data_IF_330095129087
#
_entry.id   IF_330095129087
#
_cell.length_a   1.000
_cell.length_b   1.000
_cell.length_c   1.000
_cell.angle_alpha   90.00
_cell.angle_beta   90.00
_cell.angle_gamma   90.00
#
_symmetry.space_group_name_H-M   'P 1'
#
loop_
_entity.id
_entity.type
_entity.pdbx_description
1 polymer ?
#
# COMPACT_ATOMS: atom_id res chain seq x y z
N UNK A 1 -23.23 -5.43 -30.46
CA UNK A 1 -23.46 -4.90 -29.20
C UNK A 1 -22.15 -6.00 -27.96
N UNK A 2 -21.30 -5.40 -27.85
CA UNK A 2 -20.15 -5.79 -27.14
C UNK A 2 -20.66 -6.09 -25.66
N UNK A 3 -20.94 -6.67 -24.52
CA UNK A 3 -21.07 -6.99 -23.45
C UNK A 3 -19.80 -6.11 -22.52
N UNK A 4 -20.55 -4.96 -21.60
CA UNK A 4 -20.01 -4.35 -20.83
C UNK A 4 -19.06 -4.96 -19.97
N UNK A 5 -17.82 -5.18 -20.08
CA UNK A 5 -16.72 -5.45 -19.67
C UNK A 5 -16.70 -4.08 -18.69
N UNK A 6 -17.05 -3.90 -17.12
CA UNK A 6 -16.45 -3.09 -16.29
C UNK A 6 -15.72 -3.19 -15.33
N UNK A 7 -14.31 -2.22 -15.78
CA UNK A 7 -13.27 -2.14 -15.42
C UNK A 7 -12.93 -1.90 -14.26
N UNK A 8 -12.77 -2.51 -12.79
CA UNK A 8 -12.34 -2.79 -11.83
C UNK A 8 -11.48 -1.69 -10.94
N UNK A 9 -10.06 -2.11 -12.27
CA UNK A 9 -9.06 -1.66 -11.93
C UNK A 9 -7.98 -1.83 -13.30
N UNK A 10 -6.79 -1.00 -13.06
CA UNK A 10 -5.83 -1.04 -13.55
C UNK A 10 -4.32 -0.89 -13.06
N UNK A 11 -3.50 -2.05 -13.47
CA UNK A 11 -2.09 -2.34 -13.07
C UNK A 11 -1.12 -2.36 -14.49
N UNK A 12 -0.64 -1.01 -14.18
CA UNK A 12 0.21 -0.42 -15.69
C UNK A 12 2.26 0.01 -14.50
N UNK A 13 2.51 -1.04 -15.80
CA UNK A 13 4.16 -0.88 -15.24
C UNK A 13 4.72 0.51 -16.31
N UNK A 14 5.32 1.38 -15.42
CA UNK A 14 5.82 2.45 -16.60
C UNK A 14 7.42 2.82 -15.41
N UNK A 15 8.06 3.25 -16.48
CA UNK A 15 10.01 3.73 -16.18
C UNK A 15 9.45 5.15 -16.00
N UNK A 16 10.41 5.98 -14.67
CA UNK A 16 10.40 7.26 -14.89
C UNK A 16 11.32 7.69 -16.06
N UNK A 17 10.88 8.74 -16.73
CA UNK A 17 11.79 9.32 -18.00
C UNK A 17 12.78 10.45 -16.95
N UNK A 18 13.99 10.66 -18.05
CA UNK A 18 15.18 11.62 -17.39
C UNK A 18 14.32 13.11 -17.18
N UNK A 19 13.11 13.25 -17.51
CA UNK A 19 12.39 14.44 -16.75
C UNK A 19 11.86 14.57 -15.36
N UNK A 20 11.70 12.84 -15.09
CA UNK A 20 11.03 12.38 -13.63
C UNK A 20 9.62 12.31 -14.14
N UNK A 21 9.27 12.47 -15.17
CA UNK A 21 7.61 12.03 -15.56
C UNK A 21 7.32 10.54 -16.04
N UNK A 22 6.17 10.72 -15.15
CA UNK A 22 5.62 8.92 -15.72
C UNK A 22 4.12 9.43 -16.91
N UNK A 23 3.96 8.46 -17.62
CA UNK A 23 3.35 8.48 -18.49
C UNK A 23 1.92 7.14 -18.02
N UNK A 24 0.92 7.71 -17.97
CA UNK A 24 -0.19 6.65 -17.55
C UNK A 24 -0.96 6.58 -18.72
N UNK A 25 -1.27 5.08 -19.38
CA UNK A 25 -2.05 5.16 -20.33
C UNK A 25 -3.58 4.66 -20.48
N UNK A 26 -4.44 5.63 -19.85
CA UNK A 26 -6.15 5.75 -19.68
C UNK A 26 -6.77 4.72 -20.60
N UNK A 27 -7.44 3.69 -20.46
CA UNK A 27 -8.45 3.09 -20.72
C UNK A 27 -9.40 4.48 -21.21
N UNK A 28 -10.56 3.76 -22.17
CA UNK A 28 -11.74 4.79 -22.39
C UNK A 28 -12.68 4.37 -21.41
N UNK A 29 -12.57 5.55 -20.74
CA UNK A 29 -13.80 5.45 -19.08
C UNK A 29 -14.63 6.43 -19.57
N UNK A 30 -16.28 6.31 -19.10
CA UNK A 30 -17.18 7.10 -19.32
C UNK A 30 -17.31 8.30 -18.52
N UNK A 31 -17.42 9.18 -18.44
CA UNK A 31 -17.57 10.71 -18.23
C UNK A 31 -18.28 10.27 -16.73
N UNK A 32 -17.42 10.46 -15.84
CA UNK A 32 -17.92 10.66 -14.43
C UNK A 32 -17.41 10.26 -13.48
N UNK A 33 -16.67 8.81 -14.54
CA UNK A 33 -16.25 8.20 -13.08
C UNK A 33 -15.04 8.29 -12.16
N UNK A 34 -15.38 7.99 -11.55
CA UNK A 34 -14.09 8.20 -9.87
C UNK A 34 -12.91 7.75 -10.45
N UNK A 35 -11.77 7.87 -10.33
CA UNK A 35 -10.21 7.25 -10.66
C UNK A 35 -9.73 7.28 -9.19
N UNK A 36 -8.90 5.97 -8.63
CA UNK A 36 -8.00 6.53 -8.48
C UNK A 36 -6.83 5.72 -8.53
N UNK A 37 -5.47 6.61 -8.77
CA UNK A 37 -4.26 6.36 -8.81
C UNK A 37 -3.35 5.82 -7.70
N UNK A 38 -2.58 5.11 -7.90
CA UNK A 38 -1.71 4.37 -6.71
C UNK A 38 -0.33 4.27 -7.47
N UNK A 39 0.40 4.69 -7.25
CA UNK A 39 2.11 4.84 -7.81
C UNK A 39 2.59 4.03 -6.64
N UNK A 40 3.48 2.81 -7.36
CA UNK A 40 4.21 1.80 -6.81
C UNK A 40 5.43 1.85 -7.26
N UNK A 41 6.60 1.85 -6.57
CA UNK A 41 7.79 2.31 -7.31
C UNK A 41 8.97 0.68 -6.99
N UNK A 42 9.07 0.41 -8.06
CA UNK A 42 9.80 -1.16 -7.86
C UNK A 42 11.38 -0.48 -7.50
N UNK A 43 12.50 -0.69 -6.73
CA UNK A 43 13.51 -0.30 -6.25
C UNK A 43 14.01 -1.80 -6.42
N UNK A 44 15.14 -1.88 -7.89
CA UNK A 44 16.01 -2.96 -8.48
C UNK A 44 16.67 -2.74 -7.43
N UNK A 45 16.66 -4.24 -6.70
CA UNK A 45 17.54 -4.53 -5.77
C UNK A 45 19.53 -4.46 -6.05
N UNK A 46 20.37 -3.39 -5.98
CA UNK A 46 21.09 -3.35 -6.53
C UNK A 46 22.20 -4.32 -5.22
N UNK A 47 22.17 -5.29 -5.17
CA UNK A 47 23.07 -6.57 -4.43
C UNK A 47 24.65 -5.81 -4.34
N UNK A 48 25.49 -5.75 -3.34
CA UNK A 48 26.83 -5.55 -3.52
C UNK A 48 27.04 -6.92 -3.90
N UNK A 49 28.41 -7.47 -4.68
CA UNK A 49 28.71 -8.44 -4.90
C UNK A 49 29.48 -8.73 -3.54
N UNK A 50 28.82 -9.26 -2.52
CA UNK A 50 29.59 -10.46 -1.39
C UNK A 50 28.83 -11.88 -1.44
N UNK A 51 29.11 -12.63 -1.41
CA UNK A 51 28.85 -14.18 -1.37
C UNK A 51 27.91 -14.18 -0.17
N UNK A 52 27.11 -15.02 -0.22
CA UNK A 52 26.56 -15.95 0.78
C UNK A 52 25.15 -15.51 1.74
N UNK A 53 23.81 -15.80 1.03
CA UNK A 53 22.71 -15.97 2.31
C UNK A 53 22.10 -14.68 2.50
N UNK A 54 20.81 -14.09 1.63
CA UNK A 54 19.25 -14.51 1.89
C UNK A 54 19.27 -12.86 2.56
N UNK A 55 18.38 -12.12 1.73
CA UNK A 55 17.05 -11.31 2.30
C UNK A 55 18.30 -9.39 2.47
N UNK A 56 18.24 -8.69 1.27
CA UNK A 56 19.11 -7.42 1.42
C UNK A 56 18.07 -6.46 0.96
N UNK A 57 16.40 -6.42 1.43
CA UNK A 57 16.05 -5.72 1.43
C UNK A 57 16.73 -4.06 2.08
N UNK A 58 17.47 -3.53 1.59
CA UNK A 58 18.15 -2.35 1.88
C UNK A 58 17.12 -1.22 1.77
N UNK A 59 16.38 -0.79 2.33
CA UNK A 59 15.89 0.21 2.31
C UNK A 59 14.78 0.03 3.64
N UNK A 60 14.99 -1.50 4.52
CA UNK A 60 14.07 -1.57 5.94
C UNK A 60 15.27 -1.91 6.86
N UNK A 61 14.96 -1.08 7.46
CA UNK A 61 15.36 -1.85 8.87
C UNK A 61 14.66 -2.95 9.56
N UNK A 62 14.66 -4.53 9.21
CA UNK A 62 13.56 -5.63 8.68
C UNK A 62 13.01 -4.62 10.12
N UNK A 63 11.51 -4.96 9.10
CA UNK A 63 10.21 -3.96 10.45
C UNK A 63 10.44 -4.83 11.34
N UNK A 64 10.24 -6.13 11.36
CA UNK A 64 10.66 -7.13 12.54
C UNK A 64 11.43 -6.68 13.39
N UNK A 65 13.30 -6.51 13.01
CA UNK A 65 14.21 -6.03 13.86
C UNK A 65 13.98 -4.28 14.66
N UNK A 66 13.58 -3.87 13.85
CA UNK A 66 13.08 -2.37 14.74
C UNK A 66 11.68 -2.72 15.79
N UNK A 67 10.79 -3.49 15.54
CA UNK A 67 9.93 -3.50 16.62
C UNK A 67 10.39 -4.30 17.36
N UNK A 68 11.42 -4.99 17.70
CA UNK A 68 11.94 -5.97 18.59
C UNK A 68 13.38 -5.07 18.82
N UNK A 69 13.75 -3.78 18.40
CA UNK A 69 15.02 -3.31 19.17
C UNK A 69 14.93 -2.44 20.03
N UNK A 70 13.47 -2.35 20.64
CA UNK A 70 13.70 -1.51 22.62
C UNK A 70 12.46 -2.39 23.01
N UNK A 71 12.95 -2.57 24.40
CA UNK A 71 11.91 -2.73 25.28
C UNK A 71 10.63 -2.62 25.28
N UNK A 72 10.36 -1.15 24.74
CA UNK A 72 8.99 -0.56 24.75
C UNK A 72 8.48 -0.43 23.19
N UNK A 73 9.09 -0.72 22.08
CA UNK A 73 8.67 -1.33 21.11
C UNK A 73 7.90 -2.84 21.15
N UNK A 74 9.00 -3.62 21.88
CA UNK A 74 8.17 -5.41 22.15
C UNK A 74 7.19 -4.81 22.96
N UNK A 75 6.85 -4.42 24.42
CA UNK A 75 5.83 -4.23 24.36
C UNK A 75 4.48 -3.60 23.99
N UNK A 76 4.75 -2.59 23.58
CA UNK A 76 4.16 -2.35 22.79
C UNK A 76 3.19 -3.12 21.31
N UNK A 77 3.91 -3.75 20.50
CA UNK A 77 3.84 -4.70 19.87
C UNK A 77 2.95 -6.19 20.26
N UNK A 78 3.51 -6.37 21.56
CA UNK A 78 2.90 -7.76 22.66
C UNK A 78 1.43 -7.07 22.72
N UNK A 79 1.10 -5.51 23.16
CA UNK A 79 -0.30 -5.36 23.85
C UNK A 79 -1.26 -5.17 22.60
N UNK A 80 -0.42 -4.56 21.23
CA UNK A 80 -1.22 -4.82 19.74
C UNK A 80 -2.00 -6.35 19.42
N UNK A 81 -0.85 -6.94 19.45
CA UNK A 81 -1.15 -8.45 19.18
C UNK A 81 -2.56 -9.01 20.04
N UNK A 82 -2.82 -8.91 21.52
CA UNK A 82 -3.36 -8.98 22.53
C UNK A 82 -4.49 -8.65 22.26
N UNK A 83 -4.50 -6.72 21.97
CA UNK A 83 -5.43 -6.37 21.53
C UNK A 83 -6.48 -6.66 20.12
N UNK A 84 -5.92 -7.29 19.05
CA UNK A 84 -6.25 -7.53 18.03
C UNK A 84 -6.80 -9.33 18.13
N UNK A 85 -6.34 -9.97 18.70
CA UNK A 85 -6.64 -11.07 19.15
C UNK A 85 -8.16 -11.29 20.00
N UNK A 86 -8.15 -10.45 21.40
CA UNK A 86 -9.41 -9.98 22.01
C UNK A 86 -10.70 -9.15 21.06
N UNK A 87 -9.78 -8.72 20.15
CA UNK A 87 -10.83 -7.90 19.23
C UNK A 87 -11.59 -6.81 20.17
N UNK A 88 -10.95 -6.64 21.26
CA UNK A 88 -11.25 -5.38 22.20
C UNK A 88 -10.98 -3.99 21.47
N UNK A 89 -10.42 -3.45 20.90
CA UNK A 89 -10.41 -2.34 20.20
C UNK A 89 -10.40 -2.67 18.72
N UNK A 90 -10.85 -3.65 18.08
CA UNK A 90 -11.52 -3.26 16.91
C UNK A 90 -12.45 -1.90 16.55
N UNK A 91 -12.25 -1.23 15.69
CA UNK A 91 -12.71 -0.26 15.25
C UNK A 91 -13.37 -0.45 14.11
N UNK A 92 -14.43 -1.77 13.40
CA UNK A 92 -15.31 -1.47 12.45
C UNK A 92 -16.13 -0.43 12.12
N UNK A 93 -15.95 0.39 10.69
CA UNK A 93 -16.60 0.97 10.57
C UNK A 93 -17.48 0.19 9.05
N UNK A 94 -18.39 -0.07 8.60
CA UNK A 94 -19.10 0.05 6.92
C UNK A 94 -18.80 1.01 6.03
N UNK A 95 -18.11 0.74 4.87
CA UNK A 95 -18.62 1.51 3.54
C UNK A 95 -19.74 2.88 3.89
N UNK A 96 -20.59 2.27 4.28
CA UNK A 96 -21.69 3.96 4.85
C UNK A 96 -20.95 4.71 6.06
N UNK A 97 -20.55 4.19 7.27
CA UNK A 97 -19.96 4.77 8.39
C UNK A 97 -19.20 5.49 8.56
N UNK A 98 -18.02 5.21 7.30
CA UNK A 98 -16.91 6.03 6.94
C UNK A 98 -17.31 6.92 6.02
N UNK A 99 -18.51 7.10 5.69
CA UNK A 99 -19.09 8.21 4.40
C UNK A 99 -19.56 9.21 5.07
N UNK A 100 -20.15 9.05 6.26
CA UNK A 100 -21.14 9.52 7.21
C UNK A 100 -20.37 10.37 8.12
N UNK A 101 -19.24 9.68 8.83
CA UNK A 101 -18.15 10.50 9.27
C UNK A 101 -17.07 11.73 8.83
N UNK A 102 -16.99 11.55 7.58
CA UNK A 102 -16.24 12.14 6.47
C UNK A 102 -17.38 13.05 5.47
N UNK A 103 -18.55 13.61 6.18
CA UNK A 103 -19.02 14.45 5.25
C UNK A 103 -18.42 15.78 4.78
N UNK A 104 -17.38 15.82 3.90
CA UNK A 104 -17.23 16.50 3.25
C UNK A 104 -18.16 16.68 1.89
N UNK A 105 -19.02 17.53 2.37
CA UNK A 105 -19.87 18.15 1.32
C UNK A 105 -19.25 18.29 -0.15
N UNK A 106 -19.30 17.54 -0.67
CA UNK A 106 -19.57 17.93 -2.57
C UNK A 106 -20.79 18.60 -3.02
#
# INVERSE_FOLDING_TARGET
MLDGVRLSGMKQRGIVRKDGTIEIQMPELAEGTIVEVIILVEQEAIAPESDAIASNDSSTQDTTEYLLSTEANRRHLAESIRSAESRSNLISFTPEEWNEEHNLHS
#
